data_IF_948216005817
#
_entry.id   IF_948216005817
#
_cell.length_a   1.000
_cell.length_b   1.000
_cell.length_c   1.000
_cell.angle_alpha   90.00
_cell.angle_beta   90.00
_cell.angle_gamma   90.00
#
_symmetry.space_group_name_H-M   'P 1'
#
loop_
_entity.id
_entity.type
_entity.pdbx_description
1 polymer ?
#
# COMPACT_ATOMS: atom_id res chain seq x y z
N UNK A 1 -12.75 -13.26 -6.41
CA UNK A 1 -12.29 -12.55 -5.13
C UNK A 1 -11.73 -11.37 -5.49
N UNK A 2 -12.18 -10.41 -5.32
CA UNK A 2 -11.90 -9.39 -5.89
C UNK A 2 -10.23 -8.03 -5.35
N UNK A 3 -9.37 -8.14 -6.40
CA UNK A 3 -8.00 -7.21 -6.00
C UNK A 3 -8.25 -5.80 -6.60
N UNK A 4 -7.68 -5.09 -5.15
CA UNK A 4 -7.41 -3.75 -5.87
C UNK A 4 -5.96 -3.16 -5.46
N UNK A 5 -5.36 -2.55 -5.94
CA UNK A 5 -4.49 -1.81 -6.12
C UNK A 5 -4.51 -0.50 -6.07
N UNK A 6 -4.02 0.19 -5.20
CA UNK A 6 -3.11 1.73 -4.92
C UNK A 6 -2.14 2.13 -4.67
N UNK A 7 -2.03 3.53 -5.20
CA UNK A 7 -1.14 4.56 -4.70
C UNK A 7 -1.77 5.56 -4.03
N UNK A 8 -1.18 5.99 -2.95
CA UNK A 8 -1.81 7.33 -2.38
C UNK A 8 -0.46 7.94 -1.53
N UNK A 9 -0.47 9.06 -1.62
CA UNK A 9 0.47 9.92 -0.65
C UNK A 9 0.16 10.38 0.08
N UNK A 10 1.55 10.64 1.42
CA UNK A 10 0.94 11.21 3.00
C UNK A 10 1.74 12.32 2.72
N UNK A 11 1.37 13.30 2.85
CA UNK A 11 1.75 14.55 2.53
C UNK A 11 2.74 15.06 4.21
N UNK A 12 2.20 14.68 4.84
CA UNK A 12 2.25 14.65 6.50
C UNK A 12 3.69 14.11 6.91
N UNK A 13 4.41 12.87 6.37
CA UNK A 13 5.11 12.26 6.62
C UNK A 13 6.13 11.74 5.49
N UNK A 14 6.06 12.57 4.46
CA UNK A 14 6.38 12.76 2.86
C UNK A 14 6.34 11.09 2.98
N UNK A 15 5.36 10.21 2.69
CA UNK A 15 5.71 8.88 2.33
C UNK A 15 4.79 8.86 1.25
N UNK A 16 4.76 7.61 -0.24
CA UNK A 16 3.91 6.85 -0.88
C UNK A 16 3.53 5.51 -0.27
N UNK A 17 2.29 5.39 -0.02
CA UNK A 17 2.03 4.36 0.41
C UNK A 17 1.67 3.25 -0.92
N UNK A 18 1.69 2.06 -1.12
CA UNK A 18 1.05 1.24 -2.52
C UNK A 18 0.64 0.52 -1.40
N UNK A 19 -0.50 0.18 -1.60
CA UNK A 19 -1.42 -1.16 -1.09
C UNK A 19 -2.06 -2.25 -2.21
N UNK A 20 -1.89 -3.33 -1.83
CA UNK A 20 -2.87 -4.48 -2.30
C UNK A 20 -4.20 -4.39 -1.33
N UNK A 21 -5.14 -4.77 -1.84
CA UNK A 21 -6.18 -5.19 -0.61
C UNK A 21 -6.99 -6.31 -2.10
N UNK A 22 -7.34 -7.29 -1.02
CA UNK A 22 -7.69 -9.09 -1.56
C UNK A 22 -9.15 -8.29 -0.77
N UNK A 23 -10.32 -8.54 -1.31
CA UNK A 23 -11.41 -8.60 -0.65
C UNK A 23 -11.87 -7.26 0.33
N UNK A 24 -11.34 -5.97 0.60
CA UNK A 24 -11.25 -5.27 0.71
C UNK A 24 -10.02 -4.69 1.81
N UNK A 25 -9.51 -6.03 2.51
CA UNK A 25 -8.58 -5.73 3.22
C UNK A 25 -6.77 -5.86 2.87
N UNK A 26 -6.37 -5.19 3.04
CA UNK A 26 -4.77 -5.07 2.93
C UNK A 26 -4.07 -6.16 3.35
N UNK A 27 -3.52 -6.64 2.34
CA UNK A 27 -2.69 -7.87 2.08
C UNK A 27 -1.11 -7.87 2.14
N UNK A 28 -0.98 -6.63 1.16
CA UNK A 28 0.37 -6.42 0.66
C UNK A 28 0.32 -4.90 0.87
N UNK A 29 1.48 -4.13 1.79
CA UNK A 29 1.91 -3.02 1.39
C UNK A 29 3.25 -2.54 1.11
N UNK A 30 4.09 -1.19 0.08
CA UNK A 30 4.77 -0.86 0.53
C UNK A 30 4.63 0.87 1.15
N UNK A 31 5.81 1.06 1.75
CA UNK A 31 6.03 2.59 2.29
C UNK A 31 7.27 3.19 1.32
N UNK A 32 7.27 3.74 0.63
CA UNK A 32 8.43 4.45 0.06
C UNK A 32 8.45 5.73 0.38
N UNK A 33 9.75 6.60 1.21
CA UNK A 33 9.88 7.21 1.69
C UNK A 33 11.52 7.48 1.44
N UNK A 34 12.19 8.65 0.90
CA UNK A 34 12.98 9.59 0.83
C UNK A 34 14.33 7.75 0.26
N UNK A 35 13.73 7.42 -0.78
CA UNK A 35 14.30 6.18 -1.57
C UNK A 35 14.54 5.11 -0.62
N UNK A 36 13.54 4.88 0.72
CA UNK A 36 13.62 3.57 1.68
C UNK A 36 12.43 3.26 1.37
N UNK A 37 12.20 1.82 0.91
CA UNK A 37 11.31 0.84 0.48
C UNK A 37 11.10 -0.06 1.97
N UNK A 38 9.94 0.25 2.69
CA UNK A 38 9.58 -0.95 3.63
C UNK A 38 8.19 -1.87 3.27
N UNK A 39 8.47 -3.16 3.09
CA UNK A 39 7.32 -4.17 2.67
C UNK A 39 6.54 -5.23 3.61
N UNK A 40 5.62 -4.70 3.66
CA UNK A 40 4.79 -5.79 4.93
C UNK A 40 3.59 -6.50 3.94
N UNK A 41 3.39 -7.26 5.06
CA UNK A 41 2.62 -8.70 4.58
C UNK A 41 2.17 -8.96 5.55
N UNK A 42 0.86 -9.44 5.27
CA UNK A 42 0.19 -10.51 6.29
C UNK A 42 1.17 -11.11 7.55
N UNK A 43 2.26 -12.14 7.18
CA UNK A 43 3.50 -12.84 7.88
C UNK A 43 3.94 -12.05 8.18
N UNK A 44 4.30 -10.16 7.76
CA UNK A 44 5.29 -9.90 8.67
C UNK A 44 4.35 -7.99 8.67
N UNK A 45 3.49 -7.88 9.55
CA UNK A 45 2.66 -6.88 9.49
C UNK A 45 3.10 -6.01 10.10
N UNK A 46 4.16 -5.82 10.85
CA UNK A 46 4.74 -4.68 11.48
C UNK A 46 6.41 -4.55 11.04
N UNK A 47 6.79 -3.67 10.99
CA UNK A 47 8.69 -3.29 10.84
C UNK A 47 8.74 -1.95 11.17
N UNK A 48 9.86 -1.69 12.71
CA UNK A 48 10.13 -0.84 12.95
C UNK A 48 8.75 -0.21 13.70
N UNK A 49 8.15 1.18 13.20
CA UNK A 49 6.62 2.06 13.09
C UNK A 49 5.96 1.60 12.17
N UNK A 50 6.41 1.31 11.25
CA UNK A 50 5.80 0.92 9.68
C UNK A 50 4.61 -0.31 10.08
N UNK A 51 3.34 -0.03 10.05
CA UNK A 51 2.56 -1.19 10.13
C UNK A 51 1.55 -1.41 9.12
N UNK A 52 1.12 -2.69 8.72
CA UNK A 52 0.60 -3.12 7.44
C UNK A 52 -0.98 -2.40 7.88
N UNK A 53 -1.53 -1.72 6.86
CA UNK A 53 -2.68 -1.20 6.95
C UNK A 53 -3.61 -2.02 7.36
N UNK A 54 -4.87 -1.66 8.29
CA UNK A 54 -5.83 -2.66 8.76
C UNK A 54 -7.17 -2.13 9.15
N UNK A 55 -7.55 -1.03 8.23
CA UNK A 55 -8.52 -0.48 7.98
C UNK A 55 -9.39 -1.07 6.43
N UNK A 56 -10.43 -0.67 6.29
CA UNK A 56 -10.99 -1.42 4.70
C UNK A 56 -10.60 -0.19 4.06
N UNK A 57 -10.07 -0.78 2.42
CA UNK A 57 -10.23 0.08 1.50
C UNK A 57 -11.33 1.41 1.25
N UNK A 58 -12.09 1.11 1.97
CA UNK A 58 -13.67 1.96 1.86
C UNK A 58 -13.48 3.11 2.80
N UNK A 59 -12.86 3.20 4.30
CA UNK A 59 -12.19 3.94 4.59
C UNK A 59 -11.32 5.40 4.09
N UNK A 60 -10.90 4.83 3.24
CA UNK A 60 -9.46 5.73 2.78
C UNK A 60 -10.74 6.90 1.16
N UNK A 61 -10.20 8.18 1.77
CA UNK A 61 -10.74 8.79 0.92
C UNK A 61 -9.97 8.67 -0.28
N UNK A 62 -10.30 8.06 -1.80
CA UNK A 62 -9.25 7.53 -2.69
C UNK A 62 -10.45 8.22 -3.94
N UNK A 63 -9.14 8.89 -5.00
CA UNK A 63 -9.63 9.57 -6.15
C UNK A 63 -9.02 8.38 -7.25
N UNK A 64 -9.63 8.43 -8.42
CA UNK A 64 -10.11 7.29 -9.98
C UNK A 64 -8.22 7.24 -10.44
N UNK A 65 -7.17 8.80 -9.71
CA UNK A 65 -5.73 8.48 -10.04
C UNK A 65 -4.99 7.65 -8.91
N UNK A 66 -5.67 7.63 -8.00
CA UNK A 66 -5.23 6.49 -6.63
C UNK A 66 -4.84 5.01 -6.88
N UNK A 67 -5.99 4.68 -8.05
CA UNK A 67 -5.59 3.34 -8.29
C UNK A 67 -4.97 3.38 -9.56
N UNK A 68 -4.02 1.89 -9.44
CA UNK A 68 -3.18 1.25 -9.91
C UNK A 68 -3.11 0.01 -10.69
N UNK A 69 -2.69 -0.37 -12.21
CA UNK A 69 -2.50 -1.54 -12.26
C UNK A 69 -1.86 -2.72 -11.13
N UNK A 70 -2.45 -3.78 -11.64
CA UNK A 70 -0.89 -5.11 -10.26
C UNK A 70 0.35 -4.64 -11.13
N UNK A 71 0.39 -4.43 -12.02
CA UNK A 71 2.01 -4.27 -13.01
C UNK A 71 2.74 -3.50 -12.18
N UNK A 72 2.04 -2.03 -12.17
CA UNK A 72 2.59 -0.82 -11.45
C UNK A 72 2.96 -1.40 -9.93
N UNK A 73 2.15 -1.63 -9.21
CA UNK A 73 2.42 -2.55 -8.16
C UNK A 73 3.60 -3.49 -7.79
N UNK A 74 3.60 -4.50 -8.40
CA UNK A 74 4.58 -5.66 -8.72
C UNK A 74 5.74 -4.81 -9.41
N UNK A 75 6.00 -3.66 -9.82
CA UNK A 75 7.21 -3.19 -10.63
C UNK A 75 7.89 -2.39 -9.43
N UNK A 76 7.40 -1.69 -8.19
CA UNK A 76 7.62 -1.19 -6.88
C UNK A 76 8.18 -2.62 -5.87
N UNK A 77 7.03 -3.34 -6.07
CA UNK A 77 7.46 -4.58 -5.07
C UNK A 77 8.27 -5.61 -5.49
N UNK A 78 9.50 -5.83 -6.45
CA UNK A 78 10.09 -6.36 -7.07
C UNK A 78 11.96 -5.59 -6.88
N UNK A 79 11.91 -4.09 -7.43
CA UNK A 79 12.54 -3.32 -6.73
C UNK A 79 13.50 -2.96 -7.68
#
# INVERSE_FOLDING_TARGET
MQEVFIKKYWEEEDIWFYIHFLNQRAIRQIELSNGKRIFLTLDLPKKGESMLYDQSIEDLDLNDSDYISKEEFEKEWQG
#
